data_IF_732585547090
#
_entry.id   IF_732585547090
#
_cell.length_a   1.000
_cell.length_b   1.000
_cell.length_c   1.000
_cell.angle_alpha   90.00
_cell.angle_beta   90.00
_cell.angle_gamma   90.00
#
_symmetry.space_group_name_H-M   'P 1'
#
loop_
_entity.id
_entity.type
_entity.pdbx_description
1 polymer ?
#
# COMPACT_ATOMS: atom_id res chain seq x y z
N UNK A 1 -38.42 -12.54 2.75
CA UNK A 1 -37.74 -13.79 3.14
C UNK A 1 -36.01 -13.56 2.30
N UNK A 2 -35.89 -12.92 1.06
CA UNK A 2 -35.17 -12.67 0.21
C UNK A 2 -34.10 -10.95 0.54
N UNK A 3 -35.00 -10.43 1.18
CA UNK A 3 -34.09 -9.03 1.71
C UNK A 3 -32.87 -9.43 2.52
N UNK A 4 -33.69 -10.25 3.46
CA UNK A 4 -32.84 -10.36 4.85
C UNK A 4 -31.17 -10.49 4.41
N UNK A 5 -31.69 -11.40 3.63
CA UNK A 5 -29.85 -12.43 2.82
C UNK A 5 -28.89 -11.23 1.99
N UNK A 6 -29.54 -9.98 1.42
CA UNK A 6 -29.09 -9.53 0.77
C UNK A 6 -28.85 -8.48 1.40
N UNK A 7 -29.33 -7.88 2.72
CA UNK A 7 -28.73 -6.72 3.75
C UNK A 7 -27.68 -7.40 4.21
N UNK A 8 -27.65 -8.89 4.74
CA UNK A 8 -26.45 -9.49 5.09
C UNK A 8 -25.35 -9.26 4.58
N UNK A 9 -25.30 -9.74 3.25
CA UNK A 9 -24.34 -9.75 2.33
C UNK A 9 -24.26 -8.30 2.17
N UNK A 10 -25.05 -7.60 1.99
CA UNK A 10 -23.70 -6.28 2.18
C UNK A 10 -23.48 -5.86 2.57
N UNK A 11 -23.82 -5.90 4.18
CA UNK A 11 -23.31 -5.53 5.38
C UNK A 11 -21.61 -6.30 5.43
N UNK A 12 -21.82 -7.59 5.07
CA UNK A 12 -20.64 -8.47 4.80
C UNK A 12 -19.68 -7.75 3.92
N UNK A 13 -20.10 -7.22 2.61
CA UNK A 13 -19.09 -6.58 1.95
C UNK A 13 -18.96 -4.85 2.35
N UNK A 14 -19.55 -4.68 2.87
CA UNK A 14 -19.35 -2.74 3.56
C UNK A 14 -18.08 -3.25 4.55
N UNK A 15 -18.38 -4.44 5.65
CA UNK A 15 -17.27 -4.60 6.48
C UNK A 15 -16.13 -4.95 6.05
N UNK A 16 -16.28 -5.93 4.98
CA UNK A 16 -15.10 -6.50 4.33
C UNK A 16 -14.39 -5.20 3.52
N UNK A 17 -15.24 -3.92 3.13
CA UNK A 17 -14.69 -2.99 2.22
C UNK A 17 -14.00 -1.89 3.12
N UNK A 18 -14.74 -1.62 4.44
CA UNK A 18 -13.92 -0.85 5.33
C UNK A 18 -12.49 -1.54 6.41
N UNK A 19 -13.11 -2.79 6.32
CA UNK A 19 -11.91 -3.68 6.70
C UNK A 19 -10.23 -4.02 5.87
N UNK A 20 -11.10 -4.29 4.46
CA UNK A 20 -10.08 -4.04 3.52
C UNK A 20 -9.04 -2.39 3.20
N UNK A 21 -10.01 -1.46 3.35
CA UNK A 21 -8.72 -0.13 3.80
C UNK A 21 -8.08 -0.18 4.55
N UNK A 22 -8.22 -0.34 5.80
CA UNK A 22 -8.09 -0.92 6.99
C UNK A 22 -6.64 -1.87 7.20
N UNK A 23 -7.14 -2.84 6.65
CA UNK A 23 -6.45 -4.22 6.14
C UNK A 23 -5.38 -3.63 4.85
N UNK A 24 -5.38 -3.02 3.96
CA UNK A 24 -4.60 -1.96 3.10
C UNK A 24 -3.49 -1.14 3.28
N UNK A 25 -3.86 -0.63 4.58
CA UNK A 25 -2.95 0.70 5.08
C UNK A 25 -2.25 0.00 5.87
N UNK A 26 -2.66 -0.92 6.70
CA UNK A 26 -1.72 -1.85 7.49
C UNK A 26 -0.93 -3.15 6.80
N UNK A 27 -1.24 -3.63 6.04
CA UNK A 27 -0.69 -4.43 4.60
C UNK A 27 0.70 -3.56 4.11
N UNK A 28 0.26 -2.34 4.34
CA UNK A 28 0.96 -0.82 3.19
C UNK A 28 2.34 -1.45 4.39
N UNK A 29 1.90 -0.56 5.41
CA UNK A 29 3.11 -0.19 6.74
C UNK A 29 3.63 -1.58 6.90
N UNK A 30 2.84 -2.96 7.41
CA UNK A 30 4.02 -3.84 7.23
C UNK A 30 5.12 -4.24 6.04
N UNK A 31 4.12 -4.69 4.78
CA UNK A 31 5.28 -4.22 3.55
C UNK A 31 6.38 -3.55 3.92
N UNK A 32 6.37 -2.22 3.73
CA UNK A 32 7.45 -1.35 4.24
C UNK A 32 8.30 -1.55 5.47
N UNK A 33 7.59 -1.98 6.78
CA UNK A 33 8.32 -2.37 7.42
C UNK A 33 9.11 -3.17 7.13
N UNK A 34 8.71 -4.49 6.57
CA UNK A 34 9.31 -5.64 6.28
C UNK A 34 10.39 -5.10 5.21
N UNK A 35 10.38 -4.62 4.25
CA UNK A 35 11.38 -4.38 3.48
C UNK A 35 12.69 -3.71 4.08
N UNK A 36 12.45 -2.41 4.88
CA UNK A 36 13.67 -2.07 5.99
C UNK A 36 14.49 -3.37 6.63
N UNK A 37 13.37 -3.88 7.47
CA UNK A 37 13.82 -4.67 8.49
C UNK A 37 14.84 -6.13 7.46
N UNK A 38 14.49 -6.23 6.36
CA UNK A 38 14.95 -7.41 5.14
C UNK A 38 16.72 -6.71 4.91
N UNK A 39 15.93 -4.95 4.48
CA UNK A 39 18.06 -4.43 4.29
C UNK A 39 18.43 -4.92 5.31
N UNK A 40 18.62 -4.30 6.60
CA UNK A 40 19.15 -4.29 7.72
C UNK A 40 19.47 -5.24 8.37
N UNK A 41 19.03 -6.61 8.01
CA UNK A 41 19.79 -8.02 8.07
C UNK A 41 20.63 -8.02 6.39
N UNK A 42 20.10 -7.87 6.05
CA UNK A 42 21.18 -7.93 4.79
C UNK A 42 22.22 -7.71 4.80
N UNK A 43 22.31 -5.92 5.33
CA UNK A 43 23.47 -5.55 5.33
C UNK A 43 24.54 -6.05 6.61
N UNK A 44 24.00 -6.67 7.83
CA UNK A 44 24.91 -7.22 8.50
C UNK A 44 25.51 -8.88 8.10
N UNK A 45 24.97 -9.15 7.38
CA UNK A 45 25.13 -10.56 6.35
C UNK A 45 26.23 -10.15 5.39
N UNK A 46 25.71 -9.10 4.87
CA UNK A 46 27.23 -9.11 3.80
C UNK A 46 28.25 -7.89 4.22
N UNK A 47 28.53 -7.61 5.24
CA UNK A 47 29.25 -6.68 5.55
C UNK A 47 30.36 -6.87 5.48
N UNK A 48 31.26 -8.41 5.76
CA UNK A 48 32.22 -8.62 5.66
C UNK A 48 32.95 -9.08 4.37
N UNK A 49 31.73 -9.22 3.35
CA UNK A 49 32.00 -9.51 2.27
C UNK A 49 32.88 -8.56 0.99
N UNK A 50 33.29 -8.48 0.03
CA UNK A 50 34.16 -7.98 -1.10
C UNK A 50 33.21 -6.78 -1.14
N UNK A 51 33.39 -5.57 -1.36
CA UNK A 51 32.82 -4.30 -1.82
C UNK A 51 32.06 -4.29 -2.87
N UNK A 52 32.72 -4.87 -4.09
CA UNK A 52 31.46 -5.26 -5.25
C UNK A 52 30.55 -6.45 -5.02
N UNK A 53 30.36 -7.44 -4.43
CA UNK A 53 29.14 -7.84 -3.80
C UNK A 53 28.44 -7.18 -2.90
N UNK A 54 28.86 -6.43 -2.04
CA UNK A 54 27.89 -5.16 -1.29
C UNK A 54 27.33 -4.36 -1.93
N UNK A 55 28.34 -3.12 -3.05
CA UNK A 55 27.69 -2.70 -3.98
C UNK A 55 26.60 -3.57 -5.42
N UNK A 56 26.37 -5.12 -5.62
CA UNK A 56 25.76 -5.38 -5.94
C UNK A 56 24.02 -5.71 -5.53
N UNK A 57 24.77 -5.96 -4.05
CA UNK A 57 23.47 -5.87 -2.88
C UNK A 57 22.53 -4.75 -3.39
N UNK A 58 23.30 -3.67 -2.98
CA UNK A 58 22.83 -2.45 -2.88
C UNK A 58 22.09 -1.74 -4.29
N UNK A 59 22.59 -2.43 -5.49
CA UNK A 59 21.68 -2.30 -6.73
C UNK A 59 20.73 -2.96 -6.02
N UNK A 60 20.19 -4.36 -6.31
CA UNK A 60 19.42 -5.39 -6.34
C UNK A 60 18.17 -4.73 -5.05
N UNK A 61 18.83 -4.30 -3.46
CA UNK A 61 17.52 -3.92 -2.64
C UNK A 61 17.11 -2.49 -3.14
N UNK A 62 17.50 -1.38 -3.82
CA UNK A 62 17.07 -0.79 -4.61
C UNK A 62 15.95 -1.06 -5.76
N UNK A 63 16.47 -2.07 -6.34
CA UNK A 63 15.31 -2.51 -7.57
C UNK A 63 14.34 -3.58 -6.58
N UNK A 64 14.79 -4.26 -5.80
CA UNK A 64 13.74 -4.54 -5.21
C UNK A 64 12.78 -3.33 -4.34
N UNK A 65 12.85 -2.25 -4.01
CA UNK A 65 12.08 -1.27 -3.82
C UNK A 65 11.38 -0.44 -4.46
N UNK A 66 12.21 -0.25 -5.61
CA UNK A 66 11.47 0.15 -7.02
C UNK A 66 10.26 -0.84 -7.19
N UNK A 67 10.32 -2.05 -7.30
CA UNK A 67 8.92 -3.09 -7.66
C UNK A 67 8.27 -2.85 -6.28
N UNK A 68 8.16 -3.12 -5.23
CA UNK A 68 7.09 -2.62 -4.12
C UNK A 68 6.83 -1.57 -3.86
N UNK A 69 7.14 -0.49 -4.88
CA UNK A 69 6.60 0.64 -5.07
C UNK A 69 5.24 0.61 -5.99
N UNK A 70 5.90 0.11 -6.99
CA UNK A 70 4.88 -0.18 -8.31
C UNK A 70 3.39 -0.77 -7.76
N UNK A 71 4.46 -2.17 -7.06
CA UNK A 71 2.94 -2.95 -6.70
C UNK A 71 2.12 -2.35 -5.80
N UNK A 72 2.67 -1.86 -5.07
CA UNK A 72 1.51 -0.71 -3.98
C UNK A 72 1.11 0.62 -4.51
N UNK A 73 1.43 1.02 -5.98
CA UNK A 73 1.13 1.91 -6.60
C UNK A 73 -0.46 1.07 -7.42
N UNK A 74 0.01 -0.05 -8.18
CA UNK A 74 -0.95 -0.83 -8.91
C UNK A 74 -2.42 -1.62 -7.98
N UNK A 75 -1.94 -1.50 -6.54
CA UNK A 75 -2.83 -2.57 -5.31
C UNK A 75 -4.03 -1.22 -5.26
N UNK A 76 -2.99 0.08 -4.46
CA UNK A 76 -4.34 1.12 -4.70
C UNK A 76 -4.88 1.71 -6.04
N UNK A 77 -4.41 1.46 -6.84
CA UNK A 77 -5.43 2.00 -8.25
C UNK A 77 -6.63 1.50 -8.62
N UNK A 78 -6.09 -0.42 -8.26
CA UNK A 78 -7.44 -1.19 -8.34
C UNK A 78 -8.23 -1.18 -7.46
N UNK A 79 -7.59 -0.94 -5.89
CA UNK A 79 -8.90 -0.27 -5.20
C UNK A 79 -9.37 0.80 -5.87
N UNK A 80 -8.96 1.99 -5.78
CA UNK A 80 -9.86 3.47 -6.57
C UNK A 80 -11.02 2.50 -7.72
N UNK A 81 -10.54 2.31 -8.61
CA UNK A 81 -11.06 1.59 -9.59
C UNK A 81 -12.29 0.79 -9.35
N UNK A 82 -12.48 -0.07 -8.55
CA UNK A 82 -13.53 -1.21 -7.50
C UNK A 82 -14.28 0.56 -7.22
N UNK A 83 -13.96 0.98 -5.99
CA UNK A 83 -14.69 2.16 -5.21
C UNK A 83 -15.79 2.70 -6.06
N UNK A 84 -15.04 3.58 -7.47
CA UNK A 84 -16.03 4.46 -7.98
C UNK A 84 -16.67 3.80 -9.25
N UNK A 85 -16.82 2.31 -9.64
CA UNK A 85 -17.64 1.15 -10.19
C UNK A 85 -18.81 1.04 -9.09
N UNK A 86 -18.04 1.15 -7.55
CA UNK A 86 -19.58 0.92 -6.26
C UNK A 86 -20.12 1.71 -6.52
N UNK A 87 -19.70 3.47 -6.50
CA UNK A 87 -20.10 4.26 -6.60
C UNK A 87 -20.99 5.12 -7.75
N UNK A 88 -20.97 4.37 -8.78
CA UNK A 88 -21.54 4.51 -9.90
C UNK A 88 -22.65 3.68 -9.67
N UNK A 89 -22.89 2.34 -9.62
CA UNK A 89 -23.71 1.44 -9.52
C UNK A 89 -24.72 1.86 -8.18
N UNK A 90 -24.22 2.40 -7.27
CA UNK A 90 -24.92 2.96 -6.01
C UNK A 90 -26.00 4.03 -6.77
N UNK A 91 -25.48 5.04 -7.84
CA UNK A 91 -26.08 6.07 -8.25
C UNK A 91 -27.56 5.63 -9.23
N UNK A 92 -27.19 4.76 -9.49
CA UNK A 92 -27.88 3.88 -10.43
C UNK A 92 -28.72 3.07 -9.72
N UNK A 93 -28.89 2.92 -8.77
CA UNK A 93 -30.12 2.18 -7.45
C UNK A 93 -29.90 0.68 -7.79
N UNK A 94 -28.31 0.13 -8.12
CA UNK A 94 -28.16 -1.20 -8.30
C UNK A 94 -27.36 -1.53 -7.27
N UNK A 95 -26.28 -0.66 -6.44
CA UNK A 95 -26.08 -0.63 -5.47
C UNK A 95 -26.58 0.01 -4.05
N UNK A 96 -28.01 -0.25 -3.48
CA UNK A 96 -28.82 0.57 -2.74
C UNK A 96 -28.57 0.85 -1.52
N UNK A 97 -27.27 -0.42 -0.60
CA UNK A 97 -26.62 -0.26 0.59
C UNK A 97 -25.68 0.44 0.91
N UNK A 98 -24.73 0.44 -0.68
CA UNK A 98 -23.61 1.56 -0.85
C UNK A 98 -23.95 2.77 -0.98
N UNK A 99 -25.21 2.96 -1.71
CA UNK A 99 -25.76 4.23 -1.94
C UNK A 99 -26.25 4.97 -0.60
N UNK A 100 -26.63 4.21 0.39
CA UNK A 100 -26.78 4.51 2.12
C UNK A 100 -26.33 5.12 2.58
N UNK A 101 -24.65 4.42 2.60
CA UNK A 101 -23.68 4.61 2.94
C UNK A 101 -22.85 6.27 2.92
N UNK A 102 -23.06 5.65 1.47
CA UNK A 102 -22.65 7.17 0.88
C UNK A 102 -22.96 8.24 1.72
N UNK A 103 -24.64 8.30 1.67
CA UNK A 103 -25.27 9.27 2.10
C UNK A 103 -24.93 9.61 3.58
N UNK A 104 -24.52 8.78 4.61
CA UNK A 104 -24.45 8.72 5.98
C UNK A 104 -22.90 9.30 6.32
N UNK A 105 -22.27 8.99 5.24
CA UNK A 105 -20.80 9.46 5.00
C UNK A 105 -20.90 11.33 4.50
N UNK A 106 -21.64 11.20 4.03
CA UNK A 106 -22.42 13.13 3.45
C UNK A 106 -21.40 12.89 2.51
N UNK A 107 -21.33 11.72 1.67
CA UNK A 107 -21.04 11.43 0.19
C UNK A 107 -22.31 11.27 -0.91
N UNK A 108 -22.37 12.45 -1.92
CA UNK A 108 -23.14 12.14 -3.25
C UNK A 108 -22.88 10.30 -3.98
N UNK A 109 -23.66 9.56 -3.88
CA UNK A 109 -23.55 8.39 -4.91
C UNK A 109 -23.32 8.52 -5.76
N UNK A 110 -22.14 8.53 -6.98
CA UNK A 110 -22.04 8.68 -8.25
C UNK A 110 -20.64 9.69 -8.15
N UNK A 111 -20.39 10.18 -7.12
CA UNK A 111 -19.52 11.29 -6.92
C UNK A 111 -17.83 10.53 -6.82
N UNK A 112 -17.17 10.80 -7.46
CA UNK A 112 -15.56 9.83 -7.20
C UNK A 112 -15.28 9.58 -5.95
N UNK A 113 -15.13 8.94 -5.28
CA UNK A 113 -14.26 8.08 -3.89
C UNK A 113 -13.53 8.22 -4.27
N UNK A 114 -12.27 9.27 -3.32
CA UNK A 114 -10.85 8.92 -3.30
C UNK A 114 -10.42 8.94 -1.80
N UNK A 115 -10.70 7.52 -1.54
CA UNK A 115 -10.30 7.52 -0.15
C UNK A 115 -9.06 7.69 0.58
N UNK A 116 -8.27 8.05 -0.41
CA UNK A 116 -6.59 8.11 0.25
C UNK A 116 -6.53 9.83 -0.33
N UNK A 117 -5.97 10.91 0.19
CA UNK A 117 -5.34 12.02 -0.85
C UNK A 117 -4.52 11.49 -1.64
N UNK A 118 -4.82 12.23 -2.76
CA UNK A 118 -3.80 11.29 -3.56
C UNK A 118 -2.26 12.58 -4.03
N UNK A 119 -2.51 13.29 -3.02
CA UNK A 119 -1.15 14.04 -2.69
C UNK A 119 -0.51 13.46 -1.87
N UNK A 120 -1.07 13.24 -0.44
CA UNK A 120 -0.72 12.25 0.45
C UNK A 120 -0.01 10.52 0.15
N UNK A 121 -0.48 10.11 -0.72
CA UNK A 121 -0.27 9.18 -1.36
C UNK A 121 1.20 9.40 -2.27
N UNK A 122 1.30 10.35 -2.72
CA UNK A 122 2.60 10.97 -4.32
C UNK A 122 3.89 10.86 -2.91
N UNK A 123 3.29 11.85 -2.02
CA UNK A 123 4.42 12.11 -1.29
C UNK A 123 5.11 10.66 -0.36
N UNK A 124 4.03 10.19 0.06
CA UNK A 124 4.56 9.26 0.76
C UNK A 124 5.07 7.86 -0.07
N UNK A 125 5.32 7.86 -1.24
CA UNK A 125 5.47 6.80 -1.89
C UNK A 125 6.87 7.62 -2.35
N UNK A 126 7.07 9.52 -2.77
CA UNK A 126 8.49 9.99 -2.95
C UNK A 126 9.26 9.27 -1.94
N UNK A 127 8.75 9.84 -0.59
CA UNK A 127 9.72 9.99 0.45
C UNK A 127 10.26 8.46 0.56
N UNK A 128 9.56 6.96 0.43
CA UNK A 128 9.56 5.74 0.63
C UNK A 128 10.82 5.23 -0.45
N UNK A 129 10.55 5.99 -1.58
CA UNK A 129 11.61 5.72 -3.12
C UNK A 129 12.74 6.08 -2.46
N UNK A 130 13.08 7.47 -2.06
CA UNK A 130 14.00 8.21 -2.24
C UNK A 130 14.57 7.14 -0.22
N UNK A 131 14.15 6.95 0.29
CA UNK A 131 15.00 6.20 1.73
C UNK A 131 15.14 5.03 1.58
N UNK A 132 14.08 4.29 0.41
CA UNK A 132 14.56 2.84 -0.08
C UNK A 132 15.92 3.18 -1.08
N UNK A 133 16.35 4.02 -1.28
CA UNK A 133 17.30 4.46 -2.64
C UNK A 133 18.57 4.53 -1.53
N UNK A 134 18.71 5.47 -0.81
CA UNK A 134 19.61 5.76 0.29
C UNK A 134 20.06 4.96 1.11
N UNK A 135 18.74 4.17 2.30
CA UNK A 135 18.87 3.17 2.93
C UNK A 135 20.05 1.72 2.84
N UNK A 136 20.02 1.09 1.35
CA UNK A 136 20.72 0.17 1.11
C UNK A 136 21.90 0.94 1.10
N UNK A 137 21.98 1.66 -0.19
CA UNK A 137 23.41 2.85 -0.09
C UNK A 137 24.56 2.88 1.03
N UNK A 138 23.80 3.52 2.18
CA UNK A 138 24.42 3.63 3.23
C UNK A 138 24.58 2.19 3.92
N UNK A 139 23.59 1.58 4.74
CA UNK A 139 24.09 0.35 5.44
C UNK A 139 25.05 -0.82 4.68
N UNK A 140 25.02 -0.65 3.15
CA UNK A 140 25.69 -1.88 2.84
C UNK A 140 26.92 -1.67 1.96
N UNK A 141 27.52 0.33 1.86
CA UNK A 141 28.79 0.20 1.30
C UNK A 141 29.33 0.85 2.12
N UNK A 142 28.51 2.22 2.94
CA UNK A 142 29.38 3.19 3.79
C UNK A 142 29.16 3.06 5.24
N UNK A 143 27.97 2.12 6.10
CA UNK A 143 28.14 1.38 7.34
C UNK A 143 29.39 1.24 7.48
N UNK A 144 30.49 1.68 8.65
CA UNK A 144 31.62 0.87 9.01
C UNK A 144 30.74 0.06 10.21
N UNK A 145 30.28 -1.41 10.60
CA UNK A 145 29.79 -1.82 10.89
C UNK A 145 30.47 -3.06 12.30
N UNK A 146 32.11 -2.52 11.72
CA UNK A 146 32.73 -2.69 12.54
C UNK A 146 34.31 -1.69 12.36
N UNK A 147 34.31 -0.70 13.86
CA UNK A 147 36.32 -0.65 13.70
C UNK A 147 36.35 -1.59 14.85
N UNK A 148 36.83 -2.96 14.36
CA UNK A 148 37.96 -3.60 15.00
C UNK A 148 38.67 -4.10 13.69
#
# INVERSE_FOLDING_TARGET
MEQTSIYLLAEALLNQNLRATESTNTFLLFTIFSYFFFVVITAYLIRKLHLISRIISAIIAIFFNFIMILYIQSQVLIGKVLLNALSKLAAEGQAPIFKENLIKQGVEPGAELSTIDPYQLKILMIVIFVLGAITPIYLYIFANWGKD
#
